data_IF_011942624899
#
_entry.id   IF_011942624899
#
_cell.length_a   1.000
_cell.length_b   1.000
_cell.length_c   1.000
_cell.angle_alpha   90.00
_cell.angle_beta   90.00
_cell.angle_gamma   90.00
#
_symmetry.space_group_name_H-M   'P 1'
#
loop_
_entity.id
_entity.type
_entity.pdbx_description
1 polymer ?
#
# COMPACT_ATOMS: atom_id res chain seq x y z
N UNK A 1 -5.70 9.58 6.02
CA UNK A 1 -6.85 8.84 6.89
C UNK A 1 -6.12 7.94 8.46
N UNK A 2 -5.62 6.69 7.94
CA UNK A 2 -5.45 5.99 8.93
C UNK A 2 -4.13 6.52 9.70
N UNK A 3 -3.05 7.38 9.43
CA UNK A 3 -2.12 8.89 10.41
C UNK A 3 -2.92 8.99 11.38
N UNK A 4 -4.13 9.74 10.70
CA UNK A 4 -4.93 10.87 11.77
C UNK A 4 -5.85 9.44 12.95
N UNK A 5 -5.84 8.63 12.66
CA UNK A 5 -6.34 7.73 13.80
C UNK A 5 -5.09 7.36 15.05
N UNK A 6 -4.31 7.64 14.63
CA UNK A 6 -3.08 6.49 15.14
C UNK A 6 -1.97 7.65 16.07
N UNK A 7 -1.75 7.04 17.31
CA UNK A 7 -1.23 7.80 18.16
C UNK A 7 0.49 7.39 18.16
N UNK A 8 0.88 7.03 17.62
CA UNK A 8 2.27 7.06 16.86
C UNK A 8 2.68 5.79 15.89
N UNK A 9 3.68 5.75 15.43
CA UNK A 9 4.63 4.77 14.72
C UNK A 9 5.54 3.60 15.14
N UNK A 10 5.10 2.78 15.14
CA UNK A 10 5.84 1.40 15.58
C UNK A 10 6.94 1.19 14.54
N UNK A 11 8.00 1.64 15.77
CA UNK A 11 9.25 1.50 14.60
C UNK A 11 10.31 -0.08 14.40
N UNK A 12 9.98 -1.09 16.01
CA UNK A 12 11.02 -1.96 16.44
C UNK A 12 9.54 -3.36 16.57
N UNK A 13 9.97 -4.62 16.05
CA UNK A 13 8.97 -5.50 16.08
C UNK A 13 9.24 -6.35 17.71
N UNK A 14 10.01 -5.61 18.30
CA UNK A 14 9.91 -5.99 19.75
C UNK A 14 8.56 -6.00 20.73
N UNK A 15 8.28 -6.48 21.79
CA UNK A 15 6.73 -6.76 22.21
C UNK A 15 7.39 -6.10 23.65
N UNK A 16 7.79 -6.72 24.18
CA UNK A 16 8.27 -6.86 25.96
C UNK A 16 9.70 -7.38 26.10
N UNK A 17 10.28 -6.19 27.16
CA UNK A 17 11.48 -6.85 27.70
C UNK A 17 11.25 -8.18 28.99
N UNK A 18 12.03 -9.10 28.48
CA UNK A 18 11.82 -10.70 28.94
C UNK A 18 12.18 -10.23 30.33
N UNK A 19 13.27 -9.88 30.76
CA UNK A 19 13.94 -9.53 32.07
C UNK A 19 12.88 -9.03 33.19
N UNK A 20 12.50 -7.76 32.65
CA UNK A 20 11.66 -6.52 33.24
C UNK A 20 9.43 -7.01 32.96
N UNK A 21 9.54 -7.41 32.42
CA UNK A 21 8.23 -7.54 31.80
C UNK A 21 7.47 -6.51 31.24
N UNK A 22 8.58 -5.19 31.06
CA UNK A 22 7.74 -4.22 30.73
C UNK A 22 7.71 -4.00 29.17
N UNK A 23 7.02 -3.15 28.75
CA UNK A 23 6.72 -3.16 26.69
C UNK A 23 7.89 -1.86 26.22
N UNK A 24 8.69 -2.51 25.08
CA UNK A 24 9.73 -2.09 24.93
C UNK A 24 9.44 -0.91 24.17
N UNK A 25 10.24 0.46 24.55
CA UNK A 25 10.03 1.65 23.65
C UNK A 25 10.11 1.74 22.13
N UNK A 26 8.74 1.81 21.47
CA UNK A 26 8.64 2.08 19.99
C UNK A 26 8.26 0.78 19.81
N UNK A 27 7.77 -0.16 20.08
CA UNK A 27 7.46 -1.58 20.04
C UNK A 27 6.09 -1.71 19.67
N UNK A 28 6.07 -3.00 19.72
CA UNK A 28 4.16 -3.21 19.44
C UNK A 28 3.34 -3.67 20.48
N UNK A 29 4.13 -3.18 21.74
CA UNK A 29 3.49 -3.01 22.85
C UNK A 29 3.68 -1.54 23.07
N UNK A 30 4.47 -0.57 23.01
CA UNK A 30 5.00 0.66 23.61
C UNK A 30 3.81 0.99 24.22
N UNK A 31 4.29 1.57 25.26
CA UNK A 31 3.30 2.01 26.57
C UNK A 31 3.17 3.86 26.14
N UNK A 32 4.30 4.38 25.35
CA UNK A 32 4.01 5.52 24.56
C UNK A 32 2.93 5.88 23.54
N UNK A 33 2.58 4.95 22.94
CA UNK A 33 1.72 4.86 22.20
C UNK A 33 0.62 4.43 22.30
N UNK A 34 1.01 3.50 23.07
CA UNK A 34 -0.62 2.41 23.47
C UNK A 34 -1.31 2.56 24.56
N UNK A 35 -0.49 3.88 25.48
CA UNK A 35 -0.89 3.86 26.89
C UNK A 35 -0.49 3.00 27.79
N UNK A 36 -0.78 3.54 29.15
CA UNK A 36 0.04 2.94 30.38
C UNK A 36 -0.63 1.38 30.47
N UNK A 37 0.37 0.54 31.67
CA UNK A 37 -0.03 -0.43 31.61
C UNK A 37 -1.25 -0.75 33.20
N UNK A 38 -0.71 0.14 34.35
CA UNK A 38 -1.34 0.37 35.35
C UNK A 38 -2.54 1.36 34.69
N UNK A 39 -3.12 1.60 35.46
CA UNK A 39 -4.08 2.54 36.10
C UNK A 39 -3.78 4.01 36.75
N UNK A 40 -3.83 4.99 35.98
CA UNK A 40 -3.30 5.92 36.47
C UNK A 40 -1.53 6.14 36.77
N UNK A 41 -0.85 5.18 36.21
CA UNK A 41 0.62 5.14 36.59
C UNK A 41 1.41 5.18 35.13
N UNK A 42 2.31 5.82 35.16
CA UNK A 42 3.68 6.35 34.26
C UNK A 42 4.11 4.86 34.17
N UNK A 43 5.11 4.93 33.11
CA UNK A 43 6.29 3.49 32.97
C UNK A 43 7.05 3.55 33.46
N UNK A 44 7.50 4.63 33.98
CA UNK A 44 9.03 4.67 35.19
C UNK A 44 8.50 4.63 36.51
N UNK A 45 7.28 5.12 36.93
CA UNK A 45 6.88 5.12 37.64
C UNK A 45 6.82 6.21 38.77
N UNK A 46 7.09 7.41 37.94
CA UNK A 46 6.99 9.04 38.59
C UNK A 46 6.24 9.42 38.88
N UNK A 47 5.03 9.54 37.90
CA UNK A 47 3.87 9.78 38.26
C UNK A 47 2.92 8.40 38.49
N UNK A 48 2.12 8.90 40.10
CA UNK A 48 1.14 7.91 40.48
C UNK A 48 -0.42 8.20 40.73
N UNK A 49 -1.54 7.95 40.37
CA UNK A 49 -2.19 8.20 41.28
C UNK A 49 -3.27 9.04 40.06
N UNK A 50 -4.51 8.93 40.36
CA UNK A 50 -5.23 9.66 39.78
C UNK A 50 -4.89 11.39 39.67
N UNK A 51 -4.71 11.89 40.30
CA UNK A 51 -4.22 13.21 40.97
C UNK A 51 -3.75 13.73 39.66
N UNK A 52 -3.34 13.06 38.64
CA UNK A 52 -1.83 13.01 37.68
C UNK A 52 -2.97 13.04 36.61
N UNK A 53 -3.88 12.69 36.27
CA UNK A 53 -4.63 12.17 35.00
C UNK A 53 -4.41 13.14 33.93
N UNK A 54 -4.47 12.78 32.63
CA UNK A 54 -3.81 13.36 31.77
C UNK A 54 -2.71 13.96 31.42
N UNK A 55 -1.41 13.58 32.47
CA UNK A 55 0.20 14.35 32.35
C UNK A 55 1.04 13.24 31.14
N UNK A 56 1.58 13.91 30.75
CA UNK A 56 2.51 12.60 29.93
C UNK A 56 3.98 13.16 30.42
N UNK A 57 4.14 11.92 31.02
CA UNK A 57 5.21 12.00 31.48
C UNK A 57 6.91 12.20 31.05
N UNK A 58 7.34 13.52 31.16
CA UNK A 58 8.48 13.94 30.97
C UNK A 58 9.69 12.59 30.77
N UNK A 59 9.82 11.90 31.87
CA UNK A 59 10.89 10.62 31.69
C UNK A 59 10.65 9.97 30.82
N UNK A 60 9.54 9.07 30.87
CA UNK A 60 8.68 8.15 29.70
C UNK A 60 8.34 8.35 28.98
N UNK A 61 7.50 9.20 28.57
CA UNK A 61 6.56 9.63 27.23
C UNK A 61 5.24 9.13 27.73
N UNK A 62 4.86 8.67 28.91
CA UNK A 62 3.48 7.51 29.38
C UNK A 62 2.16 8.53 29.57
N UNK A 63 1.73 8.53 28.83
CA UNK A 63 0.07 9.35 29.18
C UNK A 63 -0.69 8.96 30.75
N UNK A 64 -0.87 9.85 31.44
CA UNK A 64 -1.00 8.63 32.92
C UNK A 64 -2.56 8.91 32.84
N UNK A 65 -3.19 7.91 32.36
CA UNK A 65 -4.69 7.32 32.10
C UNK A 65 -4.64 5.76 32.70
N UNK A 66 -6.21 5.46 32.42
CA UNK A 66 -7.10 4.53 32.57
C UNK A 66 -6.03 3.45 31.58
N UNK A 67 -5.72 2.40 32.12
CA UNK A 67 -5.17 0.88 30.96
C UNK A 67 -5.65 0.78 30.01
N UNK A 68 -7.35 0.48 30.23
CA UNK A 68 -8.04 0.43 29.00
C UNK A 68 -8.06 0.79 27.84
N UNK A 69 -7.28 1.90 27.66
CA UNK A 69 -7.10 2.81 26.59
C UNK A 69 -6.06 2.04 25.36
N UNK A 70 -5.21 0.96 26.16
CA UNK A 70 -4.36 0.31 25.00
C UNK A 70 -5.03 -0.81 24.23
N UNK A 71 -6.70 -1.09 24.82
CA UNK A 71 -7.27 -1.78 23.98
C UNK A 71 -8.20 -0.57 22.61
N UNK A 72 -7.95 0.35 22.56
CA UNK A 72 -8.70 1.61 22.29
C UNK A 72 -7.88 2.35 20.80
N UNK A 73 -6.65 2.50 21.42
CA UNK A 73 -5.71 3.31 20.28
C UNK A 73 -5.24 2.62 19.61
N UNK A 74 -5.25 3.09 18.48
CA UNK A 74 -4.14 2.46 17.42
C UNK A 74 -2.75 2.55 17.33
N UNK A 75 -2.03 1.99 16.70
CA UNK A 75 -0.95 2.58 16.11
C UNK A 75 -0.42 2.41 14.52
N UNK A 76 0.44 2.73 14.38
CA UNK A 76 0.69 2.61 12.79
C UNK A 76 2.61 1.57 12.38
N UNK A 77 2.28 0.92 11.21
CA UNK A 77 3.51 0.80 10.57
C UNK A 77 3.87 1.28 9.10
N UNK A 78 4.57 2.39 9.01
CA UNK A 78 4.91 2.52 8.02
C UNK A 78 5.52 1.35 6.92
N UNK A 79 5.15 1.07 6.03
CA UNK A 79 6.05 -0.19 5.23
C UNK A 79 7.16 0.88 4.54
N UNK A 80 7.82 0.07 3.93
CA UNK A 80 9.25 0.22 3.33
C UNK A 80 9.28 0.42 2.10
N UNK A 81 8.38 -0.40 0.89
CA UNK A 81 7.97 -0.39 0.19
C UNK A 81 6.51 -0.41 -0.51
N UNK A 82 5.76 0.00 -1.14
CA UNK A 82 4.54 0.28 -1.74
C UNK A 82 3.68 -1.31 -1.59
N UNK A 83 2.57 -2.21 -0.95
CA UNK A 83 2.17 -3.31 -1.28
C UNK A 83 0.98 -3.34 -2.12
N UNK A 84 0.33 -4.16 -2.59
CA UNK A 84 -0.76 -4.28 -3.09
C UNK A 84 -1.90 -4.65 -2.32
N UNK A 85 -2.90 -4.33 -2.07
CA UNK A 85 -4.01 -4.22 -0.84
C UNK A 85 -4.71 -5.04 -1.43
N UNK A 86 -4.58 -6.26 -0.75
CA UNK A 86 -5.74 -7.81 -0.94
C UNK A 86 -7.21 -7.79 -1.47
N UNK A 87 -8.05 -6.52 -0.91
CA UNK A 87 -9.29 -6.44 -1.90
C UNK A 87 -9.51 -5.70 -2.71
N UNK A 88 -8.36 -5.09 -3.20
CA UNK A 88 -8.75 -4.26 -4.23
C UNK A 88 -7.78 -5.38 -5.61
N UNK A 89 -6.85 -6.13 -4.71
CA UNK A 89 -6.31 -6.93 -6.14
C UNK A 89 -6.85 -8.46 -6.06
N UNK A 90 -6.90 -9.20 -4.69
CA UNK A 90 -7.92 -10.43 -5.10
C UNK A 90 -9.13 -10.60 -5.25
N UNK A 91 -10.01 -9.62 -5.42
CA UNK A 91 -11.50 -9.99 -5.15
C UNK A 91 -12.09 -9.81 -7.20
N UNK A 92 -12.67 -10.40 -7.05
CA UNK A 92 -13.33 -10.95 -8.21
C UNK A 92 -14.69 -9.93 -8.67
N UNK A 93 -14.51 -9.14 -10.01
CA UNK A 93 -13.31 -8.47 -10.63
C UNK A 93 -12.29 -7.80 -9.71
N UNK A 94 -10.73 -7.95 -10.43
CA UNK A 94 -10.13 -7.05 -9.31
C UNK A 94 -10.01 -5.92 -9.92
N UNK A 95 -10.33 -4.72 -8.73
CA UNK A 95 -10.33 -3.55 -9.22
C UNK A 95 -8.97 -3.40 -9.60
N UNK A 96 -7.62 -3.34 -9.80
CA UNK A 96 -6.31 -2.84 -9.45
C UNK A 96 -6.02 -3.41 -11.13
N UNK A 97 -6.81 -5.04 -11.40
CA UNK A 97 -6.31 -5.22 -13.02
C UNK A 97 -7.24 -4.50 -14.16
N UNK A 98 -8.81 -4.45 -13.30
CA UNK A 98 -9.60 -3.79 -14.34
C UNK A 98 -8.83 -2.34 -14.99
N UNK A 99 -8.68 -1.61 -13.51
CA UNK A 99 -8.09 -0.20 -14.06
C UNK A 99 -6.75 0.15 -14.91
N UNK A 100 -5.88 -1.02 -14.86
CA UNK A 100 -4.82 -0.93 -15.60
C UNK A 100 -4.85 -1.65 -16.69
N UNK A 101 -6.27 -2.23 -17.33
CA UNK A 101 -6.56 -2.98 -17.80
C UNK A 101 -5.84 -4.00 -18.61
N UNK A 102 -5.47 -4.82 -17.78
CA UNK A 102 -4.74 -6.78 -17.27
C UNK A 102 -5.18 -7.48 -17.26
N UNK A 103 -5.22 -8.49 -17.28
CA UNK A 103 -5.50 -10.34 -16.33
C UNK A 103 -4.90 -10.10 -15.32
N UNK A 104 -5.17 -10.62 -14.52
CA UNK A 104 -4.90 -10.68 -12.53
C UNK A 104 -3.46 -11.20 -12.25
N UNK A 105 -3.66 -12.40 -13.24
CA UNK A 105 -1.99 -13.47 -13.30
C UNK A 105 -1.18 -12.55 -13.95
N UNK A 106 -0.99 -11.48 -14.82
CA UNK A 106 -0.57 -10.81 -15.33
C UNK A 106 0.05 -9.73 -14.27
N UNK A 107 -1.09 -9.13 -13.82
CA UNK A 107 -0.68 -8.49 -12.06
C UNK A 107 0.23 -9.02 -11.27
N UNK A 108 -0.40 -10.50 -11.01
CA UNK A 108 0.61 -11.47 -9.75
C UNK A 108 1.91 -11.43 -10.49
N UNK A 109 2.40 -11.89 -11.80
CA UNK A 109 3.95 -12.31 -11.80
C UNK A 109 4.50 -10.69 -11.79
N UNK A 110 3.90 -9.76 -12.19
CA UNK A 110 4.68 -8.36 -11.84
C UNK A 110 4.75 -8.14 -10.82
N UNK A 111 4.11 -8.07 -9.60
CA UNK A 111 4.14 -8.12 -7.78
C UNK A 111 4.44 -8.87 -7.34
N UNK A 112 4.59 -10.66 -7.94
CA UNK A 112 5.60 -11.20 -7.52
C UNK A 112 7.20 -11.39 -7.88
N UNK A 113 7.35 -10.31 -8.60
CA UNK A 113 8.45 -10.30 -9.19
C UNK A 113 9.21 -11.16 -10.20
N UNK A 114 8.32 -11.98 -11.10
CA UNK A 114 8.43 -13.15 -11.97
C UNK A 114 9.07 -12.47 -12.88
N UNK A 115 8.20 -11.10 -13.47
CA UNK A 115 8.30 -10.50 -14.72
C UNK A 115 8.21 -8.89 -14.39
N UNK A 116 9.31 -8.09 -15.13
CA UNK A 116 8.82 -6.98 -15.65
C UNK A 116 7.74 -6.48 -16.30
N UNK A 117 7.12 -5.42 -16.38
CA UNK A 117 6.32 -4.79 -17.11
C UNK A 117 6.83 -3.53 -17.52
N UNK A 118 6.15 -3.04 -19.24
CA UNK A 118 6.98 -1.92 -19.92
C UNK A 118 5.66 -0.58 -19.73
N UNK A 119 5.78 0.37 -18.65
CA UNK A 119 5.25 1.44 -18.03
C UNK A 119 4.93 2.67 -19.65
N UNK A 120 5.92 2.78 -20.24
CA UNK A 120 5.86 3.48 -21.05
C UNK A 120 7.48 2.87 -22.40
N UNK A 121 6.62 2.62 -23.47
CA UNK A 121 7.02 1.85 -23.95
C UNK A 121 8.01 2.62 -25.08
N UNK A 122 8.15 4.24 -24.85
CA UNK A 122 8.73 5.33 -26.09
C UNK A 122 8.93 5.23 -27.57
N UNK A 123 10.06 5.11 -27.97
CA UNK A 123 9.90 5.01 -29.56
C UNK A 123 10.52 3.59 -30.14
N UNK A 124 10.52 2.67 -28.93
CA UNK A 124 11.25 1.28 -29.12
C UNK A 124 9.17 0.39 -29.47
N UNK A 125 9.70 -0.64 -30.26
CA UNK A 125 8.53 -1.33 -31.10
C UNK A 125 7.90 -2.07 -29.85
N UNK A 126 8.22 -1.85 -28.73
CA UNK A 126 7.18 -2.49 -27.38
C UNK A 126 5.99 -2.26 -27.26
N UNK A 127 4.82 -2.69 -26.72
CA UNK A 127 3.82 -2.03 -26.27
C UNK A 127 3.48 -2.15 -24.82
N UNK A 128 2.52 -1.11 -24.44
CA UNK A 128 2.07 -0.62 -23.29
C UNK A 128 1.71 -1.74 -22.47
N UNK A 129 1.96 -2.15 -21.19
CA UNK A 129 1.37 -3.00 -20.30
C UNK A 129 2.19 -4.73 -20.95
N UNK A 130 3.19 -4.69 -21.78
CA UNK A 130 3.60 -5.71 -22.47
C UNK A 130 4.81 -6.40 -20.87
N UNK A 131 4.30 -7.84 -20.83
CA UNK A 131 5.64 -8.49 -20.05
C UNK A 131 6.69 -9.47 -20.38
N UNK A 132 8.01 -8.78 -19.82
CA UNK A 132 9.50 -9.15 -20.57
C UNK A 132 9.72 -9.73 -19.05
N UNK A 133 10.21 -10.54 -19.57
CA UNK A 133 11.25 -11.61 -18.64
C UNK A 133 12.90 -10.87 -18.40
N UNK A 134 13.27 -10.63 -17.40
CA UNK A 134 15.10 -10.98 -17.28
C UNK A 134 15.98 -10.66 -18.53
N UNK A 135 15.90 -11.69 -19.26
CA UNK A 135 16.46 -11.92 -20.35
C UNK A 135 16.22 -10.88 -21.63
N UNK A 136 14.58 -10.54 -21.88
CA UNK A 136 14.21 -10.11 -22.73
C UNK A 136 14.56 -8.33 -22.42
N UNK A 137 14.78 -8.17 -21.11
CA UNK A 137 14.74 -6.68 -20.81
C UNK A 137 15.92 -6.51 -20.74
N UNK A 138 17.00 -7.33 -20.95
CA UNK A 138 18.72 -6.90 -20.82
C UNK A 138 18.52 -6.84 -22.66
N UNK A 139 17.73 -7.83 -23.14
CA UNK A 139 18.26 -7.51 -24.91
C UNK A 139 17.55 -6.39 -25.46
N UNK A 140 16.15 -5.87 -24.62
CA UNK A 140 15.65 -4.44 -25.01
C UNK A 140 16.53 -3.61 -24.49
N UNK A 141 16.94 -3.42 -23.82
CA UNK A 141 17.98 -2.70 -22.77
C UNK A 141 19.65 -2.42 -24.43
N UNK A 142 19.71 -3.70 -24.67
CA UNK A 142 20.96 -3.47 -25.17
C UNK A 142 20.81 -3.27 -26.70
N UNK A 143 19.58 -3.44 -27.34
CA UNK A 143 19.09 -2.62 -28.34
C UNK A 143 18.86 -1.91 -28.42
N UNK A 144 18.04 -1.02 -27.29
CA UNK A 144 17.30 0.43 -28.00
C UNK A 144 18.09 1.20 -26.86
N UNK A 145 18.67 1.10 -25.51
CA UNK A 145 19.28 2.30 -24.57
C UNK A 145 18.69 1.90 -23.36
N UNK A 146 18.93 1.81 -22.53
CA UNK A 146 17.71 1.94 -21.09
C UNK A 146 17.41 2.92 -20.77
N UNK A 147 17.46 4.13 -21.66
CA UNK A 147 16.60 5.24 -21.33
C UNK A 147 15.43 5.60 -22.34
N UNK A 148 15.22 4.81 -23.58
CA UNK A 148 14.70 4.46 -24.83
C UNK A 148 13.17 4.48 -24.18
N UNK A 149 13.01 3.23 -22.84
CA UNK A 149 11.82 2.96 -22.59
C UNK A 149 11.60 2.83 -21.14
N UNK A 150 10.70 2.81 -20.40
CA UNK A 150 10.75 2.59 -18.86
C UNK A 150 9.88 1.24 -18.40
N UNK A 151 10.24 0.63 -17.86
CA UNK A 151 10.37 -0.86 -17.48
C UNK A 151 10.40 -0.74 -15.65
N UNK A 152 9.37 -1.54 -15.16
CA UNK A 152 9.08 -1.57 -13.85
C UNK A 152 8.94 -3.47 -13.68
N UNK A 153 9.14 -3.35 -12.23
CA UNK A 153 8.76 -4.50 -11.74
C UNK A 153 8.14 -4.46 -9.96
N UNK A 154 7.38 -5.22 -9.43
CA UNK A 154 6.45 -5.54 -8.38
C UNK A 154 5.45 -4.09 -8.05
N UNK A 155 5.45 -3.91 -6.93
CA UNK A 155 4.04 -3.12 -6.58
C UNK A 155 4.66 -1.64 -7.07
N UNK A 156 5.57 -1.16 -6.85
CA UNK A 156 5.69 0.27 -7.43
C UNK A 156 5.90 0.81 -8.58
N UNK A 157 6.10 -0.63 -9.96
CA UNK A 157 5.71 -0.45 -11.18
C UNK A 157 4.00 -0.27 -11.20
N UNK A 158 3.07 -1.21 -10.70
CA UNK A 158 1.96 -0.79 -10.53
C UNK A 158 1.04 0.24 -9.67
N UNK A 159 2.13 0.83 -8.96
CA UNK A 159 1.89 1.81 -8.43
C UNK A 159 1.60 3.30 -9.09
N UNK A 160 2.76 2.81 -9.97
CA UNK A 160 3.52 4.47 -11.17
C UNK A 160 2.39 4.08 -12.08
N UNK A 161 1.89 3.39 -12.94
CA UNK A 161 1.02 2.52 -13.52
C UNK A 161 -0.04 3.14 -13.50
N UNK A 162 -0.58 3.08 -12.11
CA UNK A 162 -2.09 3.47 -11.59
C UNK A 162 -1.62 5.01 -11.49
N UNK A 163 -1.15 5.40 -10.83
CA UNK A 163 -0.75 7.34 -11.10
C UNK A 163 -0.82 7.98 -12.00
N UNK A 164 0.24 7.20 -13.21
CA UNK A 164 -0.15 7.53 -14.68
C UNK A 164 -1.44 7.58 -15.48
N UNK A 165 -2.47 6.74 -14.85
CA UNK A 165 -3.80 6.40 -15.35
C UNK A 165 -4.57 8.53 -15.45
N UNK A 166 -4.77 8.61 -16.72
CA UNK A 166 -5.73 9.73 -17.21
C UNK A 166 -6.84 8.89 -17.31
N UNK A 167 -7.74 9.57 -16.32
CA UNK A 167 -9.25 8.59 -16.05
C UNK A 167 -10.02 9.49 -17.17
N UNK A 168 -10.12 10.62 -17.24
CA UNK A 168 -10.75 11.31 -18.32
C UNK A 168 -10.69 10.68 -19.87
N UNK A 169 -9.11 10.56 -20.36
CA UNK A 169 -9.18 10.15 -21.20
C UNK A 169 -9.60 8.74 -21.53
N UNK A 170 -9.18 7.54 -20.62
CA UNK A 170 -9.79 6.39 -20.52
C UNK A 170 -11.21 6.14 -20.65
N UNK A 171 -11.77 7.41 -20.11
CA UNK A 171 -13.53 7.07 -19.98
C UNK A 171 -13.64 7.66 -21.53
N UNK A 172 -13.68 8.34 -22.11
CA UNK A 172 -13.69 8.65 -23.18
C UNK A 172 -13.64 7.46 -24.28
N UNK A 173 -12.07 6.94 -24.19
CA UNK A 173 -11.53 5.64 -25.12
C UNK A 173 -12.53 4.58 -25.05
N UNK A 174 -12.87 4.64 -24.14
CA UNK A 174 -13.87 3.14 -23.93
C UNK A 174 -15.26 3.20 -23.79
N UNK A 175 -15.73 4.82 -24.16
CA UNK A 175 -17.28 5.05 -24.61
C UNK A 175 -17.23 4.83 -25.85
N UNK A 176 -15.92 5.22 -26.81
CA UNK A 176 -15.83 5.48 -28.38
C UNK A 176 -16.04 3.09 -28.48
N UNK A 177 -14.84 2.45 -27.97
CA UNK A 177 -14.38 1.25 -28.05
C UNK A 177 -15.99 0.27 -27.57
N UNK A 178 -16.90 0.74 -26.81
CA UNK A 178 -17.98 0.10 -27.13
C UNK A 178 -18.93 0.04 -27.46
N UNK A 179 -18.60 1.42 -28.24
CA UNK A 179 -19.80 1.87 -29.51
C UNK A 179 -19.15 0.98 -30.97
N UNK A 180 -18.22 0.46 -31.22
CA UNK A 180 -17.34 -0.05 -32.52
C UNK A 180 -17.30 -1.54 -31.97
N UNK A 181 -17.13 -1.86 -31.18
CA UNK A 181 -17.08 -3.35 -30.47
C UNK A 181 -17.58 -4.62 -31.04
N UNK A 182 -17.68 -5.20 -32.00
CA UNK A 182 -19.10 -6.39 -32.08
C UNK A 182 -18.46 -7.79 -30.91
N UNK A 183 -18.24 -7.87 -30.56
CA UNK A 183 -17.42 -8.86 -29.40
C UNK A 183 -18.34 -8.49 -27.90
N UNK A 184 -19.24 -9.59 -28.29
CA UNK A 184 -20.27 -9.23 -26.45
C UNK A 184 -19.31 -9.31 -24.98
N UNK A 185 -18.02 -10.31 -25.74
CA UNK A 185 -17.54 -10.57 -23.84
C UNK A 185 -16.30 -9.18 -24.30
N UNK A 186 -16.19 -8.38 -25.16
CA UNK A 186 -15.17 -7.41 -24.97
C UNK A 186 -16.04 -6.27 -24.45
N UNK A 187 -17.13 -6.06 -24.95
CA UNK A 187 -18.23 -5.49 -24.33
C UNK A 187 -18.39 -5.01 -23.17
N UNK A 188 -18.57 -6.16 -22.73
CA UNK A 188 -18.86 -6.80 -20.96
C UNK A 188 -17.90 -6.36 -20.15
N UNK A 189 -16.41 -6.68 -21.08
CA UNK A 189 -15.16 -6.25 -20.04
C UNK A 189 -15.12 -4.70 -19.99
N UNK A 190 -15.37 -4.21 -20.86
CA UNK A 190 -15.31 -2.38 -21.38
C UNK A 190 -16.36 -2.10 -20.43
N UNK A 191 -17.28 -2.37 -20.49
CA UNK A 191 -18.40 -1.45 -19.51
C UNK A 191 -18.38 -1.86 -17.85
N UNK A 192 -17.75 -3.32 -17.06
CA UNK A 192 -16.88 -3.08 -15.89
C UNK A 192 -15.87 -2.35 -15.69
N UNK A 193 -15.05 -2.05 -16.99
CA UNK A 193 -14.02 -1.18 -16.50
C UNK A 193 -14.65 0.66 -16.55
N UNK A 194 -15.13 0.49 -17.55
CA UNK A 194 -16.32 2.48 -17.50
C UNK A 194 -16.79 2.79 -16.13
N UNK A 195 -17.61 1.63 -15.43
CA UNK A 195 -17.93 1.69 -14.31
C UNK A 195 -16.91 1.77 -13.03
N UNK A 196 -15.72 1.13 -13.24
CA UNK A 196 -15.05 1.50 -12.51
C UNK A 196 -14.14 3.09 -12.16
N UNK A 197 -13.80 2.82 -13.54
CA UNK A 197 -13.27 4.50 -14.10
C UNK A 197 -14.12 5.48 -13.88
N UNK A 198 -15.41 5.65 -13.85
CA UNK A 198 -16.82 6.67 -13.04
C UNK A 198 -17.18 6.28 -11.97
N UNK A 199 -16.55 5.23 -10.88
CA UNK A 199 -16.41 5.55 -9.54
C UNK A 199 -15.92 6.23 -8.60
N UNK A 200 -14.37 6.93 -9.64
CA UNK A 200 -12.94 7.50 -9.45
C UNK A 200 -13.81 9.31 -9.13
#
# INVERSE_FOLDING_TARGET
KIKSWTFGEIKKPETINYRTFRPEKDGLFCARIFGPIKDYECLCGKYKRMKFRGIICEKCGVEVTKSNVRRERMGHINLATPVAHIWFLKSLPSRIALAVDMKLKEIERVLYFENFIVIEPGLTGLQKNQLLNEEELAKYQDEFGEESFTAGIGAEAVLEMLKNLDLELERKNLVSFIKETKSKVNEERAIKRLKLIESF
#
